data_IF_370588074077
#
_entry.id   IF_370588074077
#
_cell.length_a   1.000
_cell.length_b   1.000
_cell.length_c   1.000
_cell.angle_alpha   90.00
_cell.angle_beta   90.00
_cell.angle_gamma   90.00
#
_symmetry.space_group_name_H-M   'P 1'
#
loop_
_entity.id
_entity.type
_entity.pdbx_description
1 polymer ?
#
# COMPACT_ATOMS: atom_id res chain seq x y z
N UNK A 1 -9.60 -8.37 9.59
CA UNK A 1 -9.72 -9.49 8.34
C UNK A 1 -9.42 -8.14 7.16
N UNK A 2 -8.52 -8.25 6.50
CA UNK A 2 -8.41 -7.36 4.71
C UNK A 2 -8.14 -8.15 4.02
N UNK A 3 -8.73 -7.52 2.65
CA UNK A 3 -8.27 -8.60 1.21
C UNK A 3 -7.40 -7.52 0.74
N UNK A 4 -6.17 -8.11 -0.23
CA UNK A 4 -5.39 -7.72 -1.08
C UNK A 4 -5.85 -8.27 -2.93
N UNK A 5 -6.21 -7.18 -3.84
CA UNK A 5 -6.49 -7.22 -4.81
C UNK A 5 -5.13 -8.09 -5.86
N UNK A 6 -5.38 -8.79 -7.01
CA UNK A 6 -4.55 -9.40 -7.68
C UNK A 6 -3.54 -7.86 -8.07
N UNK A 7 -1.99 -7.99 -8.14
CA UNK A 7 -1.51 -6.80 -8.61
C UNK A 7 -1.68 -6.75 -10.45
N UNK A 8 -1.92 -8.05 -11.14
CA UNK A 8 -1.80 -8.50 -12.33
C UNK A 8 -2.85 -7.15 -13.10
N UNK A 9 -3.90 -7.14 -12.39
CA UNK A 9 -4.85 -6.27 -13.13
C UNK A 9 -4.81 -5.10 -12.83
N UNK A 10 -4.49 -4.59 -14.06
CA UNK A 10 -4.01 -2.99 -13.74
C UNK A 10 -5.52 -1.78 -13.77
N UNK A 11 -5.51 -1.70 -12.58
CA UNK A 11 -6.12 -0.36 -12.19
C UNK A 11 -6.73 0.70 -12.84
N UNK A 12 -5.48 1.02 -13.65
CA UNK A 12 -5.15 2.44 -14.36
C UNK A 12 -5.34 1.88 -16.20
N UNK A 13 -6.24 0.79 -15.97
CA UNK A 13 -6.81 0.16 -17.45
C UNK A 13 -7.79 1.19 -18.39
N UNK A 14 -7.88 1.71 -19.84
CA UNK A 14 -8.86 3.07 -20.18
C UNK A 14 -8.87 2.39 -21.45
N UNK A 15 -8.61 1.16 -21.63
CA UNK A 15 -9.17 0.80 -23.27
C UNK A 15 -10.78 0.32 -23.06
N UNK A 16 -11.19 0.71 -23.84
CA UNK A 16 -12.64 0.89 -23.60
C UNK A 16 -13.28 -0.59 -23.83
N UNK A 17 -13.08 -1.59 -24.17
CA UNK A 17 -12.50 -2.88 -24.17
C UNK A 17 -12.57 -3.47 -22.54
N UNK A 18 -11.65 -3.41 -22.02
CA UNK A 18 -10.87 -3.97 -20.93
C UNK A 18 -11.83 -3.12 -19.26
N UNK A 19 -11.94 -1.78 -19.54
CA UNK A 19 -11.80 -0.89 -18.21
C UNK A 19 -13.11 -1.36 -17.85
N UNK A 20 -14.39 -1.95 -17.81
CA UNK A 20 -15.78 -2.54 -17.32
C UNK A 20 -15.51 -3.45 -16.84
N UNK A 21 -14.57 -4.48 -16.89
CA UNK A 21 -14.25 -5.81 -16.30
C UNK A 21 -13.48 -5.40 -15.41
N UNK A 22 -12.72 -4.77 -15.54
CA UNK A 22 -11.59 -3.73 -14.42
C UNK A 22 -12.56 -3.03 -12.80
N UNK A 23 -13.56 -2.54 -13.43
CA UNK A 23 -14.13 -2.17 -12.41
C UNK A 23 -15.06 -3.63 -11.68
N UNK A 24 -15.52 -4.13 -12.69
CA UNK A 24 -16.44 -5.80 -12.02
C UNK A 24 -15.51 -6.02 -11.13
N UNK A 25 -14.23 -6.46 -11.71
CA UNK A 25 -13.07 -6.70 -10.78
C UNK A 25 -13.57 -6.30 -9.15
N UNK A 26 -13.16 -5.25 -9.42
CA UNK A 26 -13.06 -4.45 -8.15
C UNK A 26 -14.45 -4.47 -6.89
N UNK A 27 -15.14 -4.64 -7.77
CA UNK A 27 -16.67 -3.97 -7.51
C UNK A 27 -16.98 -6.02 -6.59
N UNK A 28 -16.50 -7.41 -7.40
CA UNK A 28 -16.09 -8.36 -6.61
C UNK A 28 -15.77 -8.20 -5.32
N UNK A 29 -14.54 -8.26 -5.17
CA UNK A 29 -13.87 -8.13 -4.29
C UNK A 29 -14.28 -7.28 -2.71
N UNK A 30 -15.09 -5.93 -3.46
CA UNK A 30 -16.08 -5.56 -2.51
C UNK A 30 -17.53 -5.64 -1.91
N UNK A 31 -17.59 -7.12 -2.67
CA UNK A 31 -19.04 -7.52 -2.62
C UNK A 31 -18.81 -8.68 -1.88
N UNK A 32 -17.45 -9.76 -1.57
CA UNK A 32 -16.81 -10.44 -1.30
C UNK A 32 -16.51 -10.27 0.04
N UNK A 33 -16.11 -9.05 0.56
CA UNK A 33 -15.05 -8.72 1.73
C UNK A 33 -16.23 -8.47 2.58
N UNK A 34 -17.28 -8.48 3.06
CA UNK A 34 -18.32 -8.47 4.29
C UNK A 34 -19.10 -10.11 4.01
N UNK A 35 -18.69 -10.71 3.34
CA UNK A 35 -18.83 -12.16 3.08
C UNK A 35 -18.20 -13.41 4.15
N UNK A 36 -16.76 -12.73 3.92
CA UNK A 36 -15.54 -13.48 4.37
C UNK A 36 -15.23 -12.60 5.89
N UNK A 37 -15.64 -11.51 6.04
CA UNK A 37 -15.40 -10.71 7.52
C UNK A 37 -14.45 -9.71 7.38
N UNK A 38 -14.34 -9.42 5.99
CA UNK A 38 -13.50 -8.48 5.55
C UNK A 38 -13.69 -7.22 6.04
N UNK A 39 -13.20 -5.98 6.41
CA UNK A 39 -13.70 -4.55 6.94
C UNK A 39 -13.11 -3.95 5.58
N UNK A 40 -11.96 -4.21 5.18
CA UNK A 40 -10.77 -3.49 4.16
C UNK A 40 -10.48 -4.45 2.66
N UNK A 41 -9.99 -3.97 1.49
CA UNK A 41 -9.41 -4.15 0.40
C UNK A 41 -8.16 -3.36 0.55
N UNK A 42 -6.83 -3.97 -0.28
CA UNK A 42 -5.83 -3.42 -0.39
C UNK A 42 -5.96 -3.15 -1.70
N UNK A 43 -5.59 -2.13 -2.30
CA UNK A 43 -5.85 -1.64 -4.14
C UNK A 43 -4.31 -1.03 -4.50
N UNK A 44 -3.97 -1.31 -5.78
CA UNK A 44 -3.10 -0.30 -6.33
C UNK A 44 -4.28 1.05 -7.20
N UNK A 45 -2.80 2.33 -7.42
CA UNK A 45 -3.40 2.72 -8.23
C UNK A 45 -3.00 1.89 -9.80
N UNK A 46 -2.23 1.06 -9.80
CA UNK A 46 -2.03 0.75 -11.37
C UNK A 46 -0.99 0.75 -11.63
N UNK A 47 -0.89 0.45 -12.89
CA UNK A 47 0.66 0.79 -14.07
C UNK A 47 0.80 1.60 -15.02
N UNK A 48 1.86 1.99 -15.68
CA UNK A 48 1.86 2.55 -16.32
C UNK A 48 2.76 2.26 -17.84
N UNK A 49 3.59 2.67 -18.88
CA UNK A 49 3.97 2.35 -19.54
C UNK A 49 4.65 4.04 -19.79
N UNK A 50 5.60 4.31 -20.41
CA UNK A 50 6.47 5.77 -20.40
C UNK A 50 5.57 6.55 -20.63
N UNK A 51 4.81 6.54 -22.35
CA UNK A 51 4.32 7.40 -22.85
C UNK A 51 3.02 7.61 -22.66
N UNK A 52 2.15 6.63 -21.83
CA UNK A 52 1.05 6.70 -21.00
C UNK A 52 0.67 7.43 -19.86
N UNK A 53 1.50 7.67 -19.21
CA UNK A 53 1.86 7.98 -17.86
C UNK A 53 0.27 8.74 -17.65
N UNK A 54 0.39 9.77 -18.12
CA UNK A 54 -1.07 10.61 -18.32
C UNK A 54 -2.27 10.16 -17.77
N UNK A 55 -2.82 9.22 -19.10
CA UNK A 55 -3.70 9.08 -19.51
C UNK A 55 -4.09 7.92 -18.28
N UNK A 56 -2.96 7.20 -18.17
CA UNK A 56 -2.97 6.23 -16.56
C UNK A 56 -3.57 6.65 -15.69
N UNK A 57 -2.71 7.93 -15.31
CA UNK A 57 -3.27 8.67 -13.64
C UNK A 57 -4.50 8.81 -13.83
N UNK A 58 -4.89 9.25 -15.06
CA UNK A 58 -5.85 10.03 -15.32
C UNK A 58 -7.45 8.59 -15.16
N UNK A 59 -7.08 7.37 -15.51
CA UNK A 59 -8.03 6.57 -15.58
C UNK A 59 -8.18 6.13 -14.52
N UNK A 60 -7.14 6.05 -13.87
CA UNK A 60 -7.14 5.26 -12.16
C UNK A 60 -7.65 6.13 -11.01
N UNK A 61 -7.41 7.46 -11.59
CA UNK A 61 -8.39 8.49 -10.38
C UNK A 61 -9.54 8.26 -10.72
N UNK A 62 -10.40 8.09 -11.78
CA UNK A 62 -11.58 8.07 -12.25
C UNK A 62 -12.36 6.83 -11.95
N UNK A 63 -11.52 5.58 -11.93
CA UNK A 63 -12.36 4.65 -11.71
C UNK A 63 -11.93 4.13 -10.09
N UNK A 64 -10.54 4.80 -9.62
CA UNK A 64 -10.84 4.70 -7.51
C UNK A 64 -12.03 5.79 -7.32
N UNK A 65 -12.34 6.91 -8.08
CA UNK A 65 -13.48 7.20 -7.37
C UNK A 65 -14.65 7.19 -7.48
N UNK A 66 -14.52 5.69 -8.23
CA UNK A 66 -16.40 5.45 -8.76
C UNK A 66 -16.08 4.19 -7.99
N UNK A 67 -14.94 3.39 -7.80
CA UNK A 67 -14.92 2.59 -6.82
C UNK A 67 -14.96 2.68 -5.05
N UNK A 68 -14.56 3.65 -4.73
CA UNK A 68 -14.69 4.25 -3.59
C UNK A 68 -15.93 4.72 -3.20
N UNK A 69 -16.89 5.07 -4.28
CA UNK A 69 -18.35 5.67 -4.01
C UNK A 69 -18.99 4.43 -3.57
N UNK A 70 -18.14 3.19 -4.53
CA UNK A 70 -19.46 2.00 -4.40
C UNK A 70 -18.86 1.30 -3.03
N UNK A 71 -17.81 1.16 -2.50
CA UNK A 71 -17.31 0.56 -1.01
C UNK A 71 -17.29 1.38 -0.52
N UNK A 72 -17.82 2.75 -0.16
CA UNK A 72 -18.66 3.42 1.10
C UNK A 72 -20.19 2.95 1.11
N UNK A 73 -21.49 2.74 0.22
CA UNK A 73 -22.33 2.34 0.15
C UNK A 73 -22.06 1.04 1.10
N UNK A 74 -20.77 -0.09 0.62
CA UNK A 74 -21.04 -1.13 1.29
C UNK A 74 -20.46 -1.65 2.33
N UNK A 75 -20.21 -0.26 3.32
CA UNK A 75 -19.19 -0.07 4.49
C UNK A 75 -18.01 -0.87 4.08
N UNK A 76 -17.00 -0.88 3.18
CA UNK A 76 -16.31 -1.28 2.87
C UNK A 76 -14.97 -0.16 3.20
N UNK A 77 -13.75 -0.39 3.83
CA UNK A 77 -12.48 0.37 2.83
C UNK A 77 -11.98 -0.15 1.93
N UNK A 78 -11.22 0.83 1.23
CA UNK A 78 -10.21 0.62 0.20
C UNK A 78 -9.35 1.27 0.58
N UNK A 79 -8.19 1.15 0.67
CA UNK A 79 -6.57 0.97 1.28
C UNK A 79 -5.82 1.34 0.22
N UNK A 80 -5.39 2.70 -0.91
CA UNK A 80 -4.57 2.75 -1.68
C UNK A 80 -3.27 2.30 -1.28
N UNK A 81 -2.38 1.57 -2.00
CA UNK A 81 -1.10 1.16 -1.41
C UNK A 81 -0.04 1.99 -2.21
N UNK A 82 0.74 2.70 -1.19
CA UNK A 82 2.23 3.01 -2.14
C UNK A 82 3.24 1.76 -2.91
N UNK A 83 3.54 2.00 -3.88
CA UNK A 83 4.31 0.94 -5.00
C UNK A 83 5.39 1.39 -4.89
N UNK A 84 6.34 0.05 -5.32
CA UNK A 84 7.40 0.21 -5.49
C UNK A 84 8.18 0.85 -6.68
N UNK A 85 9.24 1.56 -6.83
CA UNK A 85 9.67 2.35 -7.51
C UNK A 85 10.73 1.43 -8.41
N UNK A 86 10.57 2.01 -9.72
CA UNK A 86 11.26 1.10 -11.19
C UNK A 86 11.79 2.03 -11.17
N UNK A 87 13.47 2.15 -12.12
CA UNK A 87 14.73 2.34 -12.72
C UNK A 87 13.82 3.07 -13.94
N UNK A 88 13.85 4.32 -14.22
CA UNK A 88 13.39 5.23 -15.60
C UNK A 88 13.29 4.66 -16.82
N UNK A 89 14.18 3.72 -17.26
CA UNK A 89 14.33 2.82 -18.29
C UNK A 89 13.62 1.40 -17.82
N UNK A 90 12.87 1.04 -17.15
CA UNK A 90 11.83 -0.07 -16.94
C UNK A 90 10.74 0.48 -17.93
N UNK A 91 10.50 -0.76 -18.68
CA UNK A 91 8.55 -0.77 -19.17
C UNK A 91 7.54 -0.79 -18.85
N UNK A 92 7.28 -0.72 -17.11
CA UNK A 92 6.35 -0.72 -16.41
C UNK A 92 7.02 0.10 -15.00
N UNK A 93 6.12 0.62 -14.28
CA UNK A 93 6.19 1.97 -13.64
C UNK A 93 5.03 1.98 -13.19
N UNK A 94 4.75 1.50 -11.57
CA UNK A 94 3.78 1.73 -10.87
C UNK A 94 2.85 2.88 -10.04
N UNK A 95 1.75 3.05 -10.02
CA UNK A 95 1.11 4.16 -9.40
C UNK A 95 0.27 3.71 -8.09
N UNK A 96 0.44 4.40 -7.18
CA UNK A 96 1.42 5.71 -6.57
C UNK A 96 2.50 5.30 -5.94
N UNK A 97 3.98 6.04 -6.45
CA UNK A 97 5.11 5.19 -6.18
C UNK A 97 5.68 6.33 -4.73
N UNK A 98 5.51 8.14 -5.15
CA UNK A 98 5.75 8.83 -4.00
C UNK A 98 4.76 9.59 -3.11
N UNK A 99 5.28 10.17 -2.14
CA UNK A 99 4.41 10.76 -1.14
C UNK A 99 3.48 11.82 -2.15
N UNK A 100 4.24 12.48 -3.03
CA UNK A 100 3.32 13.78 -3.68
C UNK A 100 2.33 12.50 -4.47
N UNK A 101 2.15 11.44 -5.29
CA UNK A 101 1.46 11.01 -5.85
C UNK A 101 0.41 10.12 -4.73
N UNK A 102 0.40 9.73 -3.84
CA UNK A 102 -0.15 8.99 -3.25
C UNK A 102 -1.47 10.38 -2.86
N UNK A 103 -0.42 11.49 -2.13
CA UNK A 103 -1.61 12.75 -1.03
C UNK A 103 -2.17 13.05 -2.81
N UNK A 104 -1.72 13.26 -3.88
CA UNK A 104 -2.74 13.43 -5.00
C UNK A 104 -3.57 12.96 -5.19
N UNK A 105 -3.59 11.24 -5.39
CA UNK A 105 -4.73 10.59 -4.93
C UNK A 105 -5.70 10.87 -4.28
N UNK A 106 -5.66 10.91 -2.91
CA UNK A 106 -6.27 11.15 -1.33
C UNK A 106 -6.99 12.71 -2.07
N UNK A 107 -6.24 13.69 -2.36
CA UNK A 107 -7.14 15.04 -2.62
C UNK A 107 -8.05 15.00 -3.97
N UNK A 108 -7.83 14.44 -4.49
CA UNK A 108 -8.30 13.89 -5.69
C UNK A 108 -9.97 13.13 -5.88
N UNK A 109 -9.80 12.15 -5.08
CA UNK A 109 -10.80 11.67 -5.27
C UNK A 109 -11.42 11.78 -3.60
N UNK A 110 -10.81 12.45 -2.79
CA UNK A 110 -11.57 12.49 -1.08
C UNK A 110 -13.03 12.07 -0.34
N UNK A 111 -12.66 10.69 -0.53
CA UNK A 111 -13.76 9.79 0.00
C UNK A 111 -13.39 9.31 1.38
N UNK A 112 -14.26 9.27 1.95
CA UNK A 112 -14.25 8.91 3.40
C UNK A 112 -13.94 7.24 3.44
N UNK A 113 -14.20 6.39 2.44
CA UNK A 113 -14.10 5.13 2.31
C UNK A 113 -12.28 4.53 1.52
N UNK A 114 -11.49 5.72 1.06
CA UNK A 114 -10.57 5.65 0.59
C UNK A 114 -9.49 6.26 1.79
N UNK A 115 -8.56 4.99 2.32
CA UNK A 115 -7.46 4.92 3.46
C UNK A 115 -6.26 4.44 2.41
N UNK A 116 -4.85 4.66 3.65
CA UNK A 116 -3.88 4.36 2.89
C UNK A 116 -3.32 3.03 3.49
N UNK A 117 -2.48 2.30 2.64
CA UNK A 117 -1.92 0.63 3.25
C UNK A 117 -0.46 1.58 3.18
N UNK A 118 0.44 1.87 4.33
CA UNK A 118 1.69 2.23 4.10
C UNK A 118 2.71 0.88 3.75
N UNK A 119 3.25 0.31 2.90
CA UNK A 119 4.14 -0.63 2.63
C UNK A 119 5.56 -0.13 2.65
N UNK A 120 6.31 -0.53 3.73
CA UNK A 120 7.32 0.26 4.78
C UNK A 120 8.55 -0.20 3.48
N UNK A 121 8.39 -1.68 3.12
CA UNK A 121 9.74 -1.96 1.84
C UNK A 121 9.78 -1.10 0.66
N UNK A 122 8.95 -0.49 0.01
CA UNK A 122 8.63 -0.09 -1.03
C UNK A 122 9.49 1.67 -0.84
N UNK A 123 8.65 2.31 -0.05
CA UNK A 123 9.41 3.75 1.20
C UNK A 123 10.91 3.52 0.51
N UNK A 124 11.36 2.12 1.38
CA UNK A 124 12.82 2.08 1.73
C UNK A 124 14.02 2.10 0.95
N UNK A 125 13.55 1.65 -0.34
CA UNK A 125 14.34 1.83 -1.31
C UNK A 125 13.85 2.86 -2.51
N UNK A 126 12.50 4.08 -2.51
CA UNK A 126 12.87 5.16 -3.00
C UNK A 126 13.63 5.84 -3.08
N UNK A 127 14.27 6.18 -4.17
CA UNK A 127 15.53 7.17 -4.46
C UNK A 127 15.12 8.63 -3.86
N UNK A 128 16.35 8.76 -3.11
CA UNK A 128 16.47 10.51 -2.36
C UNK A 128 15.36 10.56 -1.13
N UNK A 129 14.18 10.00 -0.85
CA UNK A 129 13.52 9.62 0.08
C UNK A 129 13.52 9.32 1.63
N UNK A 130 13.55 7.37 1.08
CA UNK A 130 13.31 6.54 2.32
C UNK A 130 12.20 6.67 3.37
N UNK A 131 12.11 5.70 4.09
CA UNK A 131 10.91 5.27 5.57
C UNK A 131 10.67 6.78 5.83
N UNK A 132 11.51 7.42 6.82
CA UNK A 132 10.96 8.67 7.21
C UNK A 132 11.02 9.77 6.80
N UNK A 133 11.21 10.32 5.80
CA UNK A 133 11.02 10.96 4.98
C UNK A 133 9.51 10.73 3.97
N UNK A 134 9.11 9.52 3.49
CA UNK A 134 7.87 9.30 3.66
C UNK A 134 6.81 9.52 4.11
N UNK A 135 7.15 9.24 5.39
CA UNK A 135 6.15 9.14 6.57
C UNK A 135 6.01 10.53 6.88
N UNK A 136 6.95 11.23 7.06
CA UNK A 136 7.28 13.00 7.06
C UNK A 136 6.10 13.40 5.93
N UNK A 137 5.86 13.47 4.83
CA UNK A 137 5.68 13.61 3.94
C UNK A 137 3.81 13.47 3.62
N UNK A 138 3.54 12.58 4.07
CA UNK A 138 2.15 12.31 4.42
C UNK A 138 1.32 12.65 5.27
N UNK A 139 0.19 12.35 5.41
CA UNK A 139 -1.13 12.75 6.46
C UNK A 139 -1.11 11.44 6.65
N UNK A 140 -0.63 10.92 8.13
CA UNK A 140 -0.63 9.51 8.53
C UNK A 140 -1.66 9.13 9.17
N UNK A 141 -2.37 10.44 9.37
CA UNK A 141 -4.00 9.59 9.92
C UNK A 141 -5.20 9.47 8.73
N UNK A 142 -4.46 9.12 7.50
CA UNK A 142 -4.91 8.20 6.74
C UNK A 142 -4.47 7.07 6.51
N UNK A 143 -3.64 6.55 7.31
CA UNK A 143 -2.95 4.77 7.33
C UNK A 143 -3.69 4.49 8.01
N UNK A 144 -4.38 3.04 7.95
CA UNK A 144 -4.85 2.15 8.37
C UNK A 144 -4.38 0.59 8.27
N UNK A 145 -3.31 0.99 7.60
CA UNK A 145 -2.51 -0.45 7.55
C UNK A 145 -1.02 -0.20 6.96
N UNK A 146 -0.55 -0.79 8.48
CA UNK A 146 1.16 -0.54 7.65
C UNK A 146 1.64 -2.18 7.54
N UNK A 147 2.43 -2.36 6.30
CA UNK A 147 2.89 -3.65 5.59
C UNK A 147 4.14 -3.59 5.24
N UNK A 148 4.54 -4.67 5.78
CA UNK A 148 5.98 -5.04 6.30
C UNK A 148 6.37 -6.21 5.94
N UNK A 149 7.50 -5.83 4.72
CA UNK A 149 8.86 -7.28 4.56
C UNK A 149 10.07 -6.40 4.28
N UNK A 150 11.47 -6.93 4.82
CA UNK A 150 12.28 -6.59 4.79
C UNK A 150 12.84 -5.71 3.33
N UNK A 151 14.01 -5.28 2.68
CA UNK A 151 14.62 -4.76 1.57
C UNK A 151 15.65 -4.21 1.89
N UNK A 152 16.56 -4.26 0.69
CA UNK A 152 18.25 -3.97 1.22
C UNK A 152 18.28 -2.40 0.15
N UNK A 153 17.42 -1.96 -0.08
CA UNK A 153 17.42 -0.85 -0.59
C UNK A 153 17.53 -0.65 -1.66
N UNK A 154 17.96 -1.42 -2.35
CA UNK A 154 18.70 -1.31 -3.87
C UNK A 154 17.26 -1.60 -5.06
N UNK A 155 16.32 -2.21 -5.01
CA UNK A 155 15.17 -3.03 -6.06
C UNK A 155 14.34 -3.55 -5.12
N UNK A 156 12.76 -3.72 -5.85
CA UNK A 156 11.89 -4.59 -5.47
C UNK A 156 12.05 -6.05 -4.89
N UNK A 157 12.51 -6.12 -3.67
CA UNK A 157 12.43 -7.59 -3.23
C UNK A 157 12.01 -7.53 -1.70
N UNK A 158 10.99 -8.71 -1.66
CA UNK A 158 10.53 -8.98 -0.39
C UNK A 158 11.68 -9.96 0.20
N UNK A 159 12.02 -9.18 1.41
CA UNK A 159 12.93 -10.27 2.56
C UNK A 159 12.05 -10.54 3.94
N UNK A 160 12.83 -11.37 4.56
CA UNK A 160 12.52 -11.69 5.75
C UNK A 160 12.67 -10.78 6.72
N UNK A 161 12.15 -10.24 7.39
CA UNK A 161 12.19 -9.46 8.79
C UNK A 161 13.70 -9.03 9.63
N UNK A 162 14.88 -8.78 9.45
CA UNK A 162 15.84 -8.89 9.86
C UNK A 162 17.17 -9.38 8.65
N UNK A 163 16.81 -9.83 7.31
CA UNK A 163 17.46 -10.09 6.43
C UNK A 163 18.12 -9.13 5.13
N UNK A 164 17.44 -8.08 5.32
CA UNK A 164 17.55 -6.92 4.68
C UNK A 164 18.04 -5.57 5.52
N UNK A 165 18.14 -4.08 5.34
CA UNK A 165 18.70 -3.29 5.86
C UNK A 165 17.76 -2.07 6.22
N UNK A 166 16.21 -2.76 6.93
CA UNK A 166 15.43 -1.56 7.33
C UNK A 166 15.58 -1.50 9.01
N UNK A 167 15.55 -0.15 9.21
CA UNK A 167 15.16 0.01 10.42
C UNK A 167 14.07 -0.34 11.52
N UNK A 168 13.55 -1.23 11.71
CA UNK A 168 12.29 -1.83 11.89
C UNK A 168 11.83 -0.91 13.45
N UNK A 169 13.05 -0.80 14.17
CA UNK A 169 12.90 0.09 15.46
C UNK A 169 12.58 1.44 15.23
N UNK A 170 13.48 2.10 14.65
CA UNK A 170 13.47 3.56 14.26
C UNK A 170 11.55 3.95 13.43
N UNK A 171 11.71 2.81 12.80
CA UNK A 171 10.59 2.81 12.13
C UNK A 171 9.07 3.20 12.85
N UNK A 172 8.73 1.92 13.57
CA UNK A 172 8.02 1.83 14.67
C UNK A 172 7.84 3.11 15.48
N UNK A 173 9.18 3.57 16.22
CA UNK A 173 8.80 4.42 17.18
C UNK A 173 8.16 5.77 16.54
N UNK A 174 8.75 6.23 14.97
CA UNK A 174 8.39 6.91 14.32
C UNK A 174 6.85 6.85 14.23
N UNK A 175 6.10 6.09 13.55
CA UNK A 175 4.67 5.75 13.83
C UNK A 175 3.93 5.51 14.82
N UNK A 176 4.68 5.01 15.82
CA UNK A 176 4.05 5.10 17.41
C UNK A 176 4.08 6.31 17.72
N UNK A 177 4.64 7.38 17.75
CA UNK A 177 4.87 8.79 18.32
C UNK A 177 4.07 9.22 17.53
N UNK A 178 3.34 9.40 16.25
CA UNK A 178 2.48 9.65 15.49
C UNK A 178 1.24 9.60 15.85
N UNK A 179 1.18 8.88 16.63
CA UNK A 179 -0.28 8.26 17.55
C UNK A 179 -0.97 6.92 16.64
N UNK A 180 -0.55 6.81 15.85
CA UNK A 180 -1.02 5.14 15.02
C UNK A 180 -1.35 4.31 16.21
N UNK A 181 -2.29 3.37 15.90
CA UNK A 181 -3.32 2.29 16.93
C UNK A 181 -3.98 1.75 16.07
N UNK A 182 -3.40 1.98 14.28
CA UNK A 182 -3.46 0.36 13.59
C UNK A 182 -2.63 -0.50 13.62
N UNK A 183 -2.90 -2.12 12.69
CA UNK A 183 -2.40 -2.90 12.91
C UNK A 183 -0.98 -2.96 11.83
N UNK A 184 -0.23 -3.85 12.09
CA UNK A 184 1.15 -4.21 11.15
C UNK A 184 1.10 -5.34 10.46
N UNK A 185 0.51 -5.72 9.38
CA UNK A 185 0.80 -6.78 8.65
C UNK A 185 2.23 -7.35 8.33
N UNK A 186 2.42 -8.69 8.62
CA UNK A 186 4.30 -9.10 7.66
C UNK A 186 3.66 -9.98 6.47
N UNK A 187 4.29 -9.45 5.31
CA UNK A 187 3.67 -9.57 3.89
C UNK A 187 4.92 -10.45 3.66
N UNK A 188 5.89 -11.21 4.13
CA UNK A 188 6.84 -12.21 3.30
C UNK A 188 6.32 -13.75 3.97
N UNK A 189 6.81 -14.25 2.79
CA UNK A 189 7.05 -15.91 2.83
C UNK A 189 5.59 -16.85 3.31
N UNK A 190 5.84 -17.77 3.89
CA UNK A 190 4.55 -18.67 4.47
C UNK A 190 4.28 -18.35 5.92
N UNK A 191 3.19 -19.16 6.35
CA UNK A 191 2.95 -18.73 8.06
C UNK A 191 4.03 -18.35 8.69
N UNK A 192 5.16 -19.99 8.69
CA UNK A 192 5.93 -20.46 9.65
C UNK A 192 6.92 -18.74 9.51
N UNK A 193 7.29 -18.55 8.31
CA UNK A 193 7.87 -17.28 7.93
C UNK A 193 7.21 -16.00 8.61
N UNK A 194 6.15 -15.54 8.59
CA UNK A 194 5.73 -14.71 8.89
C UNK A 194 4.94 -14.68 10.23
N UNK A 195 5.54 -15.57 11.00
CA UNK A 195 5.63 -16.05 12.90
C UNK A 195 7.04 -15.25 13.12
N UNK A 196 8.38 -15.89 12.39
CA UNK A 196 9.49 -15.83 12.58
C UNK A 196 9.58 -14.11 12.32
N UNK A 197 9.43 -13.79 11.35
CA UNK A 197 9.29 -12.22 11.11
C UNK A 197 8.62 -11.22 12.04
N UNK A 198 7.44 -12.12 12.61
CA UNK A 198 7.00 -11.02 14.03
C UNK A 198 7.77 -11.02 15.29
N UNK A 199 8.08 -12.81 15.21
CA UNK A 199 8.86 -12.28 16.51
C UNK A 199 10.05 -11.34 16.42
N UNK A 200 10.75 -11.02 15.44
CA UNK A 200 11.93 -10.77 15.13
C UNK A 200 11.38 -9.16 15.35
N UNK A 201 10.29 -8.79 14.58
CA UNK A 201 9.96 -6.95 14.60
C UNK A 201 9.19 -6.94 15.88
N UNK A 202 8.68 -7.83 17.04
CA UNK A 202 8.10 -7.52 17.88
C UNK A 202 9.72 -7.35 18.98
N UNK A 203 10.48 -7.99 18.92
CA UNK A 203 11.95 -7.61 19.67
C UNK A 203 12.48 -5.80 19.38
N UNK A 204 12.90 -6.44 17.82
CA UNK A 204 12.98 -4.61 17.30
C UNK A 204 12.36 -3.66 18.29
N UNK A 205 10.39 -3.55 18.00
CA UNK A 205 10.23 -2.51 18.78
C UNK A 205 10.12 -2.42 20.46
N UNK A 206 10.36 -3.34 20.73
CA UNK A 206 10.81 -3.78 22.70
C UNK A 206 11.80 -2.94 22.72
N UNK A 207 12.99 -3.13 21.96
CA UNK A 207 14.45 -2.63 22.00
C UNK A 207 14.26 -0.70 21.50
N UNK A 208 13.47 -0.94 20.56
CA UNK A 208 13.23 1.16 20.84
C UNK A 208 12.28 1.79 21.72
N UNK A 209 12.00 0.62 23.09
CA UNK A 209 10.78 1.33 24.41
C UNK A 209 9.56 0.90 24.13
N UNK A 210 8.75 0.29 22.47
CA UNK A 210 7.65 0.27 22.89
C UNK A 210 6.94 -0.49 23.02
N UNK A 211 5.60 -0.70 23.92
CA UNK A 211 5.23 -1.73 24.41
C UNK A 211 4.71 -2.51 23.26
N UNK A 212 4.42 -4.01 23.19
CA UNK A 212 3.85 -4.80 22.36
C UNK A 212 3.12 -5.48 23.70
N UNK A 213 1.65 -5.28 23.06
CA UNK A 213 0.37 -6.59 23.08
C UNK A 213 -0.02 -8.17 22.61
#
# INVERSE_FOLDING_TARGET
LGLHTLSGVNVAEFSPFCRDAVDNYLKAYIDLAPKVGAAWIVVHGGYHFTACRKLRMQASLDRLSRIADYAEKKGVLLLLENLNWEPVLAEVNYMPVTPAECMHYFREINSPALRWSFTANHAHFLPGVGIENFIDAMDFSLCHEVRLADNNGSYEIHQQPGEGTMDFGAMFAKIEGMGYRGHYMNGFGTIDDMLLGRTYMIERARDAGLTVD
#
